data_IF_448638783011
#
_entry.id   IF_448638783011
#
_cell.length_a   1.000
_cell.length_b   1.000
_cell.length_c   1.000
_cell.angle_alpha   90.00
_cell.angle_beta   90.00
_cell.angle_gamma   90.00
#
_symmetry.space_group_name_H-M   'P 1'
#
loop_
_entity.id
_entity.type
_entity.pdbx_description
1 polymer ?
#
# COMPACT_ATOMS: atom_id res chain seq x y z
N UNK A 1 27.67 -19.78 -6.37
CA UNK A 1 27.04 -19.03 -5.10
C UNK A 1 25.96 -17.66 -5.18
N UNK A 2 25.10 -17.92 -5.28
CA UNK A 2 24.14 -16.47 -5.54
C UNK A 2 24.91 -14.74 -4.68
N UNK A 3 24.86 -14.19 -5.67
CA UNK A 3 25.51 -13.16 -5.03
C UNK A 3 24.14 -12.15 -4.49
N UNK A 4 24.14 -12.17 -3.22
CA UNK A 4 22.69 -11.58 -2.75
C UNK A 4 22.96 -10.29 -3.25
N UNK A 5 22.22 -9.15 -3.12
CA UNK A 5 22.60 -8.08 -3.71
C UNK A 5 22.39 -7.44 -2.26
N UNK A 6 23.10 -6.29 -1.58
CA UNK A 6 23.09 -5.59 -0.26
C UNK A 6 21.26 -5.23 -0.38
N UNK A 7 20.56 -4.82 -1.30
CA UNK A 7 19.14 -4.96 -0.90
C UNK A 7 18.48 -5.93 -0.68
N UNK A 8 19.31 -7.28 -1.52
CA UNK A 8 18.47 -8.36 -1.01
C UNK A 8 18.63 -8.73 0.48
N UNK A 9 19.98 -8.52 1.55
CA UNK A 9 20.14 -8.64 2.25
C UNK A 9 19.44 -7.95 3.38
N UNK A 10 19.04 -6.60 3.23
CA UNK A 10 18.64 -5.88 3.92
C UNK A 10 16.99 -5.82 3.82
N UNK A 11 16.63 -6.26 2.70
CA UNK A 11 15.33 -6.53 2.67
C UNK A 11 14.84 -7.80 3.72
N UNK A 12 15.55 -9.11 3.32
CA UNK A 12 15.48 -9.97 3.82
C UNK A 12 15.68 -9.79 5.68
N UNK A 13 16.24 -9.01 6.52
CA UNK A 13 16.68 -8.77 7.72
C UNK A 13 15.12 -8.10 8.00
N UNK A 14 14.80 -6.93 7.66
CA UNK A 14 13.72 -6.38 7.63
C UNK A 14 12.34 -7.47 7.78
N UNK A 15 12.48 -8.32 6.85
CA UNK A 15 10.86 -9.49 6.60
C UNK A 15 11.27 -10.63 6.88
N UNK A 16 12.37 -11.37 7.33
CA UNK A 16 12.63 -12.40 8.13
C UNK A 16 12.16 -12.41 9.30
N UNK A 17 11.89 -11.65 10.42
CA UNK A 17 11.45 -11.65 11.76
C UNK A 17 9.56 -11.88 11.43
N UNK A 18 9.23 -10.81 10.11
CA UNK A 18 7.56 -11.01 10.06
C UNK A 18 7.53 -12.23 9.90
N UNK A 19 8.53 -13.16 8.48
CA UNK A 19 8.35 -14.63 8.27
C UNK A 19 7.88 -15.64 9.34
N UNK A 20 8.99 -15.31 10.09
CA UNK A 20 9.38 -16.54 11.32
C UNK A 20 7.92 -16.36 12.39
N UNK A 21 7.58 -15.13 12.73
CA UNK A 21 6.56 -14.76 13.35
C UNK A 21 5.53 -15.23 12.80
N UNK A 22 4.89 -15.28 11.45
CA UNK A 22 3.62 -15.19 10.80
C UNK A 22 3.86 -17.03 10.78
N UNK A 23 5.27 -17.38 10.13
CA UNK A 23 4.94 -19.08 10.32
C UNK A 23 5.35 -20.05 11.38
N UNK A 24 5.08 -18.96 12.56
CA UNK A 24 5.09 -19.98 14.28
C UNK A 24 3.85 -20.85 14.28
N UNK A 25 2.63 -19.82 13.94
CA UNK A 25 1.35 -20.54 14.10
C UNK A 25 0.73 -19.86 12.93
N UNK A 26 -0.44 -21.22 12.69
CA UNK A 26 -1.69 -20.57 12.10
C UNK A 26 -2.50 -19.31 12.33
N UNK A 27 -3.04 -19.40 13.33
CA UNK A 27 -3.78 -17.98 14.14
C UNK A 27 -2.49 -16.58 13.59
N UNK A 28 -1.14 -16.89 13.70
CA UNK A 28 -0.48 -15.49 12.98
C UNK A 28 -0.84 -15.22 11.98
N UNK A 29 -0.33 -16.18 11.42
CA UNK A 29 -0.81 -16.45 9.35
C UNK A 29 -1.67 -15.49 9.30
N UNK A 30 -3.36 -15.73 10.27
CA UNK A 30 -4.39 -15.88 9.66
C UNK A 30 -4.80 -14.27 10.11
N UNK A 31 -4.16 -13.60 11.03
CA UNK A 31 -4.36 -12.15 11.51
C UNK A 31 -3.30 -11.45 10.45
N UNK A 32 -2.14 -11.49 9.91
CA UNK A 32 -1.56 -11.23 9.19
C UNK A 32 -2.36 -10.71 7.86
N UNK A 33 -3.08 -11.84 7.27
CA UNK A 33 -3.39 -11.76 6.12
C UNK A 33 -5.28 -10.57 6.49
N UNK A 34 -6.10 -11.04 7.84
CA UNK A 34 -7.06 -10.25 8.32
C UNK A 34 -6.31 -8.85 8.27
N UNK A 35 -5.97 -8.68 8.94
CA UNK A 35 -5.29 -6.98 8.81
C UNK A 35 -4.60 -6.58 7.72
N UNK A 36 -4.62 -7.05 6.80
CA UNK A 36 -3.96 -6.93 5.54
C UNK A 36 -5.15 -6.37 4.86
N UNK A 37 -6.42 -7.43 5.09
CA UNK A 37 -7.54 -6.99 4.47
C UNK A 37 -8.30 -5.77 5.19
N UNK A 38 -8.02 -5.86 6.10
CA UNK A 38 -8.79 -4.33 7.19
C UNK A 38 -8.10 -3.32 6.19
N UNK A 39 -7.08 -3.18 5.95
CA UNK A 39 -5.85 -2.13 5.45
C UNK A 39 -6.61 -1.92 4.16
N UNK A 40 -6.77 -3.14 3.53
CA UNK A 40 -7.32 -2.61 1.68
C UNK A 40 -8.29 -2.25 1.86
N UNK A 41 -9.33 -2.68 2.63
CA UNK A 41 -10.80 -2.20 2.72
C UNK A 41 -10.87 -0.90 3.08
N UNK A 42 -10.28 0.03 4.18
CA UNK A 42 -9.80 0.97 4.97
C UNK A 42 -9.56 2.12 4.06
N UNK A 43 -8.35 1.63 3.16
CA UNK A 43 -7.56 2.59 2.08
C UNK A 43 -8.42 2.74 0.84
N UNK A 44 -9.49 2.08 0.46
CA UNK A 44 -10.37 1.70 -0.67
C UNK A 44 -11.24 2.46 -0.17
N UNK A 45 -11.90 2.59 0.73
CA UNK A 45 -12.96 3.34 1.31
C UNK A 45 -12.48 4.95 1.29
N UNK A 46 -11.54 5.14 2.20
CA UNK A 46 -11.07 6.63 2.14
C UNK A 46 -10.67 7.20 0.90
N UNK A 47 -10.05 6.67 -0.34
CA UNK A 47 -9.76 6.44 -1.54
C UNK A 47 -11.52 7.18 -1.98
N UNK A 48 -12.57 6.02 -2.09
CA UNK A 48 -13.52 6.47 -2.87
C UNK A 48 -14.37 7.53 -1.58
N UNK A 49 -14.28 7.51 -0.95
CA UNK A 49 -14.83 9.10 0.05
C UNK A 49 -14.13 10.20 -0.40
N UNK A 50 -13.09 10.15 -0.02
CA UNK A 50 -12.13 11.62 -0.78
C UNK A 50 -12.30 11.75 -1.89
N UNK A 51 -12.48 10.78 -2.90
CA UNK A 51 -12.59 11.20 -3.99
C UNK A 51 -13.74 11.86 -4.71
N UNK A 52 -15.29 11.00 -4.09
CA UNK A 52 -16.44 11.75 -4.07
C UNK A 52 -16.63 12.92 -3.77
N UNK A 53 -16.03 13.45 -2.49
CA UNK A 53 -15.68 14.59 -1.66
C UNK A 53 -15.39 15.90 -2.49
N UNK A 54 -14.17 15.48 -3.47
CA UNK A 54 -13.59 16.74 -4.42
C UNK A 54 -15.31 17.27 -5.27
N UNK A 55 -16.51 16.75 -6.02
CA UNK A 55 -17.48 16.84 -6.26
C UNK A 55 -17.62 16.49 -7.97
N UNK A 56 -17.99 17.14 -8.64
CA UNK A 56 -18.41 16.06 -10.24
C UNK A 56 -17.02 16.64 -10.94
N UNK A 57 -16.99 15.45 -12.01
CA UNK A 57 -15.46 15.16 -12.80
C UNK A 57 -15.80 16.89 -13.88
N UNK A 58 -14.60 17.56 -13.51
CA UNK A 58 -14.47 18.51 -14.15
C UNK A 58 -12.77 18.66 -14.56
N UNK A 59 -12.48 19.30 -15.23
CA UNK A 59 -10.61 19.63 -15.60
C UNK A 59 -9.85 19.60 -14.18
N UNK A 60 -10.34 20.70 -13.25
CA UNK A 60 -9.34 20.49 -12.03
C UNK A 60 -9.54 19.11 -11.11
N UNK A 61 -10.41 19.21 -11.00
CA UNK A 61 -10.83 17.51 -10.32
C UNK A 61 -10.05 16.49 -10.96
N UNK A 62 -10.07 16.23 -12.31
CA UNK A 62 -9.84 15.01 -13.32
C UNK A 62 -7.98 15.31 -12.63
N UNK A 63 -7.39 16.50 -12.59
CA UNK A 63 -6.00 16.85 -12.71
C UNK A 63 -5.67 16.18 -10.94
N UNK A 64 -6.54 16.55 -9.87
CA UNK A 64 -6.10 15.89 -8.94
C UNK A 64 -6.53 14.73 -8.68
N UNK A 65 -7.26 13.44 -9.25
CA UNK A 65 -7.53 12.23 -9.62
C UNK A 65 -6.07 11.66 -10.31
N UNK A 66 -5.64 12.22 -11.03
CA UNK A 66 -4.51 11.61 -11.80
C UNK A 66 -3.86 11.73 -10.82
N UNK A 67 -3.04 12.78 -9.90
CA UNK A 67 -1.82 12.95 -9.23
C UNK A 67 -1.99 12.34 -7.94
N UNK A 68 -3.34 11.40 -7.81
CA UNK A 68 -4.04 10.51 -6.74
C UNK A 68 -3.55 9.20 -7.18
N UNK A 69 -3.44 8.72 -8.38
CA UNK A 69 -3.25 7.79 -9.28
C UNK A 69 -1.84 7.77 -9.61
N UNK A 70 -1.30 8.94 -9.85
CA UNK A 70 0.07 8.96 -9.57
C UNK A 70 0.97 8.44 -8.49
N UNK A 71 0.57 9.06 -7.28
CA UNK A 71 0.44 8.49 -5.76
C UNK A 71 0.72 7.17 -5.17
N UNK A 72 -0.35 6.55 -6.03
CA UNK A 72 -0.99 5.09 -6.22
C UNK A 72 0.78 4.52 -6.93
N UNK A 73 1.32 4.36 -8.14
CA UNK A 73 1.83 4.20 -8.96
C UNK A 73 3.15 4.52 -8.23
N UNK A 74 3.55 5.76 -7.92
CA UNK A 74 4.94 5.33 -7.06
C UNK A 74 4.89 4.42 -6.02
N UNK A 75 3.61 4.60 -4.96
CA UNK A 75 3.66 3.14 -3.83
C UNK A 75 3.92 1.74 -4.18
N UNK A 76 2.93 1.72 -5.18
CA UNK A 76 3.36 -0.04 -6.02
C UNK A 76 5.15 0.02 -6.75
N UNK A 77 5.67 1.08 -7.22
CA UNK A 77 6.87 0.90 -7.77
C UNK A 77 7.76 1.04 -6.33
N UNK A 78 7.19 1.66 -5.36
CA UNK A 78 8.03 1.35 -4.11
C UNK A 78 8.25 -0.21 -3.28
N UNK A 79 7.06 -0.42 -3.26
CA UNK A 79 6.76 -1.86 -2.94
C UNK A 79 7.31 -2.73 -3.83
N UNK A 80 7.16 -2.91 -4.78
CA UNK A 80 7.47 -3.53 -5.80
C UNK A 80 9.40 -4.01 -5.83
N UNK A 81 10.20 -2.86 -5.40
CA UNK A 81 11.48 -2.97 -5.07
C UNK A 81 11.52 -3.60 -3.77
N UNK A 82 10.99 -2.86 -3.00
CA UNK A 82 11.00 -3.47 -1.08
C UNK A 82 10.95 -4.34 -0.64
N UNK A 83 9.56 -5.24 -1.39
CA UNK A 83 8.90 -6.20 -0.92
C UNK A 83 9.30 -7.70 -1.34
N UNK A 84 10.22 -8.56 -1.18
CA UNK A 84 10.81 -10.29 -0.85
C UNK A 84 9.71 -10.43 -1.87
N UNK A 85 10.08 -11.35 -2.77
CA UNK A 85 9.21 -12.15 -4.03
C UNK A 85 9.01 -13.53 -3.71
N UNK A 86 10.47 -13.55 -3.00
CA UNK A 86 10.83 -15.61 -2.42
C UNK A 86 9.64 -16.06 -1.89
N UNK A 87 9.25 -15.45 -0.97
CA UNK A 87 8.32 -15.60 0.08
C UNK A 87 7.23 -15.11 0.46
N UNK A 88 5.57 -15.37 1.48
CA UNK A 88 4.76 -14.76 1.30
C UNK A 88 4.51 -13.48 -0.01
N UNK A 89 4.46 -14.09 -0.98
CA UNK A 89 4.22 -13.33 -2.05
C UNK A 89 2.32 -12.63 -1.92
N UNK A 90 2.08 -13.57 -1.94
CA UNK A 90 0.20 -12.98 -1.61
C UNK A 90 0.03 -11.92 -0.61
N UNK A 91 0.80 -12.18 0.41
CA UNK A 91 0.34 -11.23 1.64
C UNK A 91 1.14 -10.42 1.32
N UNK A 92 2.12 -10.04 0.88
CA UNK A 92 2.90 -8.70 0.73
C UNK A 92 2.16 -8.32 -0.70
N UNK A 93 1.96 -9.01 -1.61
CA UNK A 93 0.65 -8.04 -3.02
C UNK A 93 -0.38 -7.65 -2.18
N UNK A 94 -1.21 -8.19 -0.89
CA UNK A 94 -2.10 -7.21 -0.87
C UNK A 94 -1.50 -6.03 -0.05
N UNK A 95 -0.79 -5.98 0.94
CA UNK A 95 0.07 -5.04 1.58
C UNK A 95 0.28 -4.17 0.44
N UNK A 96 0.92 -4.05 -0.80
CA UNK A 96 1.24 -3.53 -1.69
C UNK A 96 -0.08 -2.47 -1.91
N UNK A 97 -1.11 -3.24 -2.45
CA UNK A 97 -1.94 -2.54 -2.78
C UNK A 97 -2.81 -1.88 -2.01
N UNK A 98 -2.73 -2.43 -0.34
CA UNK A 98 -3.53 -1.45 0.68
C UNK A 98 -2.42 0.15 0.96
N UNK A 99 -1.43 -0.13 0.87
CA UNK A 99 -0.33 1.09 0.52
C UNK A 99 -0.16 2.29 -0.46
N UNK A 100 -1.03 1.40 -1.73
CA UNK A 100 -1.20 2.64 -2.80
C UNK A 100 -2.56 3.28 -2.59
N UNK A 101 -3.39 2.30 -1.88
CA UNK A 101 -4.55 2.73 -1.90
C UNK A 101 -4.37 3.86 -0.73
N UNK A 102 -3.49 3.91 0.34
CA UNK A 102 -3.07 5.13 1.34
C UNK A 102 -2.77 6.12 0.61
N UNK A 103 -1.87 5.74 -0.07
CA UNK A 103 -1.43 6.83 -1.06
C UNK A 103 -1.75 8.23 -1.33
N UNK A 104 -3.00 7.54 -2.30
CA UNK A 104 -3.76 8.10 -2.79
C UNK A 104 -5.30 8.56 -2.19
N UNK A 105 -5.66 7.87 -1.06
CA UNK A 105 -6.19 8.85 0.11
C UNK A 105 -5.57 9.93 0.85
N UNK A 106 -4.19 9.64 1.19
CA UNK A 106 -3.32 10.92 2.12
C UNK A 106 -3.13 11.80 1.16
N UNK A 107 -2.91 11.30 0.16
CA UNK A 107 -2.87 12.86 -1.14
C UNK A 107 -3.83 13.49 -0.92
N UNK A 108 -5.51 12.74 -1.62
CA UNK A 108 -6.79 13.37 -1.55
C UNK A 108 -6.88 14.02 -0.40
N UNK A 109 -7.09 13.51 0.83
CA UNK A 109 -7.47 14.46 1.99
C UNK A 109 -6.65 15.04 2.38
N UNK A 110 -5.12 15.41 2.00
CA UNK A 110 -4.51 16.88 2.01
C UNK A 110 -4.72 17.79 1.26
N UNK A 111 -5.16 17.63 0.02
CA UNK A 111 -5.79 18.03 -1.19
C UNK A 111 -7.23 18.91 -0.54
N UNK A 112 -7.66 17.71 0.00
CA UNK A 112 -9.30 18.51 0.04
C UNK A 112 -9.21 19.54 1.60
N UNK A 113 -8.53 19.08 2.64
CA UNK A 113 -8.41 20.21 3.61
C UNK A 113 -7.63 21.77 2.41
N UNK A 114 -6.82 21.45 2.28
CA UNK A 114 -6.41 22.48 1.48
C UNK A 114 -7.24 23.63 0.36
N UNK A 115 -8.69 22.79 0.34
CA UNK A 115 -9.16 23.24 -1.03
C UNK A 115 -10.24 23.71 -0.18
N UNK A 116 -10.87 23.22 1.02
CA UNK A 116 -11.92 23.17 1.30
C UNK A 116 -12.07 23.33 2.78
N UNK A 117 -10.89 23.17 3.28
CA UNK A 117 -10.97 23.70 4.96
C UNK A 117 -10.16 24.41 5.33
#
# INVERSE_FOLDING_TARGET
MKMNSISDTITNAIFSPLKSWAEHSQGNWSILIGSGFVLLVVGLILTIVFHKKMGKTDERTNQIALKGCLCMLYALILCDLIFPKEYMWQVFFLFKYSIAFFASAIYLAVRYKKDFL
#
